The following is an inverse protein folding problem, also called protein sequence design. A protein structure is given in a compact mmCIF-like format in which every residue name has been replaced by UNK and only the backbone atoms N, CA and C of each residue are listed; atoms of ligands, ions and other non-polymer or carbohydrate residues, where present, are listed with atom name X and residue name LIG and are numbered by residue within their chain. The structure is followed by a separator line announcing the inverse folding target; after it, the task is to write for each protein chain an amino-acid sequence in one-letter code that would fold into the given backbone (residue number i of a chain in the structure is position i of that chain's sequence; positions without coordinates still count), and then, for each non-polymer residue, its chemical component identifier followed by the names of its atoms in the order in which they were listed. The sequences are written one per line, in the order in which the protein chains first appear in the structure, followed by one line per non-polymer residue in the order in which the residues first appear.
data_IF_081113637809
#
_entry.id   IF_081113637809
#
_cell.length_a   1.000
_cell.length_b   1.000
_cell.length_c   1.000
_cell.angle_alpha   90.00
_cell.angle_beta   90.00
_cell.angle_gamma   90.00
#
_symmetry.space_group_name_H-M   'P 1'
#
loop_
_entity.id
_entity.type
_entity.pdbx_description
1 polymer ?
#
# COMPACT_ATOMS: atom_id res chain seq x y z
N UNK A 1 29.37 14.71 14.65
CA UNK A 1 29.35 13.00 14.00
C UNK A 1 28.33 13.22 13.03
N UNK A 2 27.42 12.13 14.33
CA UNK A 2 26.15 11.74 13.61
C UNK A 2 25.41 12.52 12.42
N UNK A 3 25.20 13.86 13.00
CA UNK A 3 24.15 14.26 11.80
C UNK A 3 25.26 14.71 10.40
N UNK A 4 26.84 14.84 10.68
CA UNK A 4 27.40 14.95 9.29
C UNK A 4 27.21 13.84 8.55
N UNK A 5 27.37 12.90 9.26
CA UNK A 5 27.10 11.20 8.84
C UNK A 5 25.52 11.08 8.11
N UNK A 6 24.58 11.85 8.93
CA UNK A 6 23.13 11.63 8.52
C UNK A 6 23.12 12.46 6.60
N UNK A 7 23.82 13.95 6.84
CA UNK A 7 23.47 14.89 6.12
C UNK A 7 24.32 13.64 4.62
N UNK A 8 25.69 13.64 4.92
CA UNK A 8 26.37 12.85 4.06
C UNK A 8 25.73 11.96 3.24
N UNK A 9 25.07 10.54 4.08
CA UNK A 9 24.24 9.43 3.60
C UNK A 9 23.36 9.69 3.17
N UNK A 10 22.05 10.87 2.94
CA UNK A 10 21.67 11.61 2.08
C UNK A 10 21.24 12.30 0.75
N UNK A 11 22.85 12.75 0.76
CA UNK A 11 23.40 13.55 -0.43
C UNK A 11 23.63 12.14 -0.98
N UNK A 12 24.54 11.13 -0.71
CA UNK A 12 24.79 9.81 -1.82
C UNK A 12 23.34 8.95 -1.51
N UNK A 13 22.51 8.90 -1.08
CA UNK A 13 21.59 8.52 -1.28
C UNK A 13 20.82 8.74 -2.54
N UNK A 14 20.93 9.68 -2.87
CA UNK A 14 20.39 10.85 -4.50
C UNK A 14 20.65 9.78 -5.51
N UNK A 15 22.34 9.99 -6.24
CA UNK A 15 23.00 9.45 -6.96
C UNK A 15 22.69 7.35 -7.06
N UNK A 16 22.59 7.13 -5.56
CA UNK A 16 22.17 5.65 -5.34
C UNK A 16 21.09 5.43 -5.85
N UNK A 17 20.05 6.01 -5.30
CA UNK A 17 18.58 5.79 -5.73
C UNK A 17 18.38 5.86 -7.54
N UNK A 18 18.89 7.21 -8.13
CA UNK A 18 18.72 7.37 -9.47
C UNK A 18 19.28 5.78 -10.33
N UNK A 19 20.27 5.48 -9.98
CA UNK A 19 21.00 4.13 -10.73
C UNK A 19 20.23 3.46 -10.39
N UNK A 20 19.87 2.82 -8.97
CA UNK A 20 18.99 1.46 -8.86
C UNK A 20 17.90 1.54 -9.42
N UNK A 21 17.00 2.69 -9.75
CA UNK A 21 15.95 3.05 -10.75
C UNK A 21 15.87 2.77 -11.94
N UNK A 22 17.32 3.14 -12.21
CA UNK A 22 17.70 2.94 -14.01
C UNK A 22 17.89 1.44 -14.05
N UNK A 23 18.25 0.86 -13.39
CA UNK A 23 19.03 -0.71 -13.42
C UNK A 23 17.34 -2.03 -12.96
N UNK A 24 16.53 -1.00 -12.27
CA UNK A 24 15.41 -1.61 -12.25
C UNK A 24 14.70 -1.38 -12.74
N UNK A 25 14.53 -0.31 -13.51
CA UNK A 25 13.70 -0.25 -15.05
C UNK A 25 14.17 -0.55 -16.29
N UNK A 26 15.20 -1.61 -16.23
CA UNK A 26 15.46 -2.08 -17.36
C UNK A 26 15.39 -3.75 -16.94
N UNK A 27 14.81 -4.15 -16.18
CA UNK A 27 14.27 -5.63 -15.63
C UNK A 27 13.04 -5.60 -15.95
N UNK A 28 12.12 -4.63 -15.18
CA UNK A 28 10.74 -4.41 -15.57
C UNK A 28 10.10 -3.98 -17.31
N UNK A 29 11.14 -3.46 -17.28
CA UNK A 29 11.11 -3.26 -19.52
C UNK A 29 11.12 -4.31 -20.13
N UNK A 30 11.45 -5.52 -19.43
CA UNK A 30 11.52 -6.97 -20.04
C UNK A 30 10.43 -7.30 -21.02
N UNK A 31 10.25 -8.40 -21.51
CA UNK A 31 8.68 -9.15 -22.19
C UNK A 31 8.02 -9.35 -20.86
N UNK A 32 6.36 -9.16 -21.15
CA UNK A 32 5.66 -9.40 -20.00
C UNK A 32 5.65 -10.85 -19.86
N UNK A 33 5.66 -11.43 -20.83
CA UNK A 33 5.53 -12.93 -20.83
C UNK A 33 6.71 -13.41 -20.17
N UNK A 34 7.78 -12.90 -20.36
CA UNK A 34 8.98 -13.59 -19.29
C UNK A 34 8.75 -13.54 -18.15
N UNK A 35 8.27 -11.67 -17.48
CA UNK A 35 8.83 -11.34 -16.03
C UNK A 35 7.58 -11.95 -15.20
N UNK A 36 6.55 -12.13 -15.53
CA UNK A 36 5.27 -12.36 -15.35
C UNK A 36 5.27 -14.14 -14.29
N UNK A 37 5.76 -14.62 -15.08
CA UNK A 37 6.03 -16.27 -14.88
C UNK A 37 7.17 -15.95 -13.33
N UNK A 38 8.22 -15.59 -13.69
CA UNK A 38 9.47 -15.34 -12.85
C UNK A 38 9.00 -14.69 -11.87
N UNK A 39 7.90 -14.04 -11.63
CA UNK A 39 7.16 -13.27 -10.34
C UNK A 39 6.59 -14.01 -9.52
N UNK A 40 5.42 -15.03 -10.13
CA UNK A 40 4.55 -15.69 -9.63
C UNK A 40 5.57 -16.95 -9.04
N UNK A 41 6.86 -17.18 -9.42
CA UNK A 41 7.63 -18.36 -9.01
C UNK A 41 8.54 -17.53 -7.55
N UNK A 42 8.93 -16.56 -7.71
CA UNK A 42 9.41 -15.82 -6.57
C UNK A 42 8.60 -15.38 -5.41
N UNK A 43 7.36 -15.36 -5.68
CA UNK A 43 6.50 -15.32 -5.00
C UNK A 43 6.12 -16.12 -3.94
N UNK A 44 5.67 -17.44 -4.89
CA UNK A 44 5.55 -18.68 -4.17
C UNK A 44 7.02 -19.17 -3.50
N UNK A 45 8.03 -19.43 -4.03
CA UNK A 45 9.06 -19.57 -2.87
C UNK A 45 9.70 -18.54 -2.17
N UNK A 46 9.31 -17.02 -1.98
CA UNK A 46 9.16 -16.32 -0.90
C UNK A 46 8.44 -16.55 0.36
N UNK A 47 7.06 -16.90 0.13
CA UNK A 47 6.22 -17.42 0.80
C UNK A 47 6.29 -18.73 1.94
N UNK A 48 6.72 -19.50 0.89
CA UNK A 48 7.62 -20.89 1.30
C UNK A 48 8.21 -20.60 2.45
N UNK A 49 9.46 -19.34 2.61
CA UNK A 49 10.68 -19.43 2.97
C UNK A 49 10.05 -18.34 4.25
N UNK A 50 9.31 -17.52 4.39
CA UNK A 50 8.48 -16.92 5.57
C UNK A 50 7.78 -17.39 6.26
N UNK A 51 7.03 -18.22 5.90
CA UNK A 51 6.16 -19.09 6.73
C UNK A 51 6.74 -20.49 7.06
N UNK A 52 8.32 -20.42 7.18
CA UNK A 52 8.78 -22.12 7.88
C UNK A 52 8.66 -23.21 7.04
N UNK A 53 8.65 -23.03 6.07
CA UNK A 53 8.70 -24.48 5.10
C UNK A 53 7.31 -25.27 4.91
N UNK A 54 5.95 -24.08 5.38
CA UNK A 54 5.00 -25.03 5.23
C UNK A 54 4.16 -24.65 3.74
N UNK A 55 3.24 -25.90 3.63
CA UNK A 55 3.18 -25.82 1.90
C UNK A 55 1.81 -25.16 2.11
N UNK A 56 1.06 -25.13 2.99
CA UNK A 56 -0.10 -24.31 3.20
C UNK A 56 -0.12 -22.59 2.87
N UNK A 57 1.21 -21.94 2.95
CA UNK A 57 1.50 -20.62 2.48
C UNK A 57 1.61 -20.36 1.03
N UNK A 58 2.25 -21.52 0.27
CA UNK A 58 2.04 -21.63 -1.30
C UNK A 58 0.69 -21.46 -1.80
N UNK A 59 -0.03 -22.38 -1.14
CA UNK A 59 -1.43 -22.59 -1.92
C UNK A 59 -2.15 -21.24 -1.45
N UNK A 60 -1.88 -20.36 -0.04
CA UNK A 60 -2.49 -19.19 -0.20
C UNK A 60 -2.03 -18.24 -1.05
N UNK A 61 -0.92 -18.43 -1.19
CA UNK A 61 -0.31 -17.45 -2.57
C UNK A 61 -1.18 -17.69 -3.90
N UNK A 62 -1.53 -19.22 -4.38
CA UNK A 62 -1.88 -19.50 -5.53
C UNK A 62 -3.23 -18.80 -5.05
N UNK A 63 -4.41 -19.10 -4.31
CA UNK A 63 -5.44 -18.74 -4.22
C UNK A 63 -5.54 -17.55 -4.34
N UNK A 64 -4.79 -17.15 -3.74
CA UNK A 64 -4.42 -15.61 -3.44
C UNK A 64 -3.95 -14.56 -4.89
N UNK A 65 -3.28 -15.47 -5.67
CA UNK A 65 -3.01 -14.55 -6.73
C UNK A 65 -4.05 -15.11 -8.17
N UNK A 66 -4.75 -16.35 -7.82
CA UNK A 66 -6.27 -16.63 -8.80
C UNK A 66 -7.67 -15.70 -8.46
N UNK A 67 -7.58 -15.21 -6.94
CA UNK A 67 -8.22 -14.11 -6.77
C UNK A 67 -8.14 -12.93 -7.28
N UNK A 68 -6.86 -12.39 -7.17
CA UNK A 68 -6.63 -10.87 -7.74
C UNK A 68 -6.64 -10.85 -9.55
N UNK A 69 -6.54 -11.88 -9.94
CA UNK A 69 -6.41 -12.54 -11.37
C UNK A 69 -8.23 -12.15 -11.47
N UNK A 70 -8.96 -12.72 -10.81
CA UNK A 70 -10.31 -12.30 -11.34
C UNK A 70 -11.11 -11.29 -10.78
N UNK A 71 -10.37 -10.49 -9.82
CA UNK A 71 -10.38 -8.72 -9.25
C UNK A 71 -9.96 -8.01 -10.38
N UNK A 72 -9.18 -8.00 -11.19
CA UNK A 72 -8.22 -7.23 -12.38
C UNK A 72 -9.45 -7.58 -13.43
N UNK A 73 -9.57 -8.62 -14.16
CA UNK A 73 -11.27 -8.68 -15.03
C UNK A 73 -12.42 -8.09 -14.58
N UNK A 74 -12.70 -8.05 -13.73
CA UNK A 74 -13.95 -6.94 -13.16
C UNK A 74 -13.44 -5.43 -12.81
N UNK A 75 -12.36 -5.57 -12.95
CA UNK A 75 -12.02 -4.05 -13.40
C UNK A 75 -11.63 -3.43 -12.16
N UNK A 76 -11.38 -4.02 -10.73
CA UNK A 76 -11.06 -3.77 -9.71
C UNK A 76 -9.60 -3.43 -9.26
N UNK A 77 -8.88 -2.72 -8.67
CA UNK A 77 -7.52 -2.09 -8.63
C UNK A 77 -6.82 -3.14 -7.71
N UNK A 78 -6.57 -3.86 -8.16
CA UNK A 78 -6.18 -5.22 -6.97
C UNK A 78 -5.08 -4.98 -6.27
N UNK A 79 -4.11 -3.72 -6.61
CA UNK A 79 -2.81 -2.87 -6.02
C UNK A 79 -3.54 -2.33 -4.99
N UNK A 80 -4.50 -1.49 -5.20
CA UNK A 80 -4.74 -0.49 -4.03
C UNK A 80 -5.79 -1.20 -2.90
N UNK A 81 -6.39 -1.92 -3.12
CA UNK A 81 -7.06 -3.25 -2.42
C UNK A 81 -6.06 -3.67 -1.20
N UNK A 82 -5.04 -4.17 -1.77
CA UNK A 82 -3.59 -4.61 -1.00
C UNK A 82 -2.86 -3.44 -0.09
N UNK A 83 -2.78 -2.58 -0.78
CA UNK A 83 -2.49 -1.63 0.17
C UNK A 83 -3.03 -1.06 1.05
N UNK A 84 -4.11 -0.97 1.07
CA UNK A 84 -5.63 -1.18 1.56
C UNK A 84 -5.47 -1.81 3.01
N UNK A 85 -5.56 -3.00 2.55
CA UNK A 85 -5.03 -3.95 3.69
C UNK A 85 -4.20 -3.91 4.68
N UNK A 86 -2.40 -3.91 4.17
CA UNK A 86 -1.50 -3.91 4.68
C UNK A 86 -1.47 -2.50 5.91
N UNK A 87 -1.78 -1.63 4.82
CA UNK A 87 -2.07 -0.15 5.60
C UNK A 87 -3.08 -0.37 6.91
N UNK A 88 -3.93 -0.69 6.65
CA UNK A 88 -5.07 -1.26 7.95
C UNK A 88 -4.57 -1.39 9.14
N UNK A 89 -3.72 -3.07 8.87
CA UNK A 89 -3.51 -3.47 10.07
C UNK A 89 -2.01 -2.66 10.72
N UNK A 90 -1.16 -1.27 9.87
CA UNK A 90 -0.63 -0.62 10.34
C UNK A 90 -0.89 0.38 10.77
N UNK A 91 -2.09 1.25 10.77
CA UNK A 91 -2.63 2.03 11.10
C UNK A 91 -3.57 1.61 12.77
N UNK A 92 -4.24 0.33 12.54
CA UNK A 92 -4.66 -0.09 13.88
C UNK A 92 -3.65 -0.93 14.68
N UNK A 93 -2.30 -0.66 14.43
CA UNK A 93 -1.03 -1.50 15.57
C UNK A 93 -0.71 0.31 16.06
N UNK A 94 -0.53 1.14 15.22
CA UNK A 94 0.02 2.31 15.62
C UNK A 94 -1.55 3.29 16.48
N UNK A 95 -2.73 2.79 16.18
CA UNK A 95 -3.64 3.48 17.08
C UNK A 95 -4.20 2.84 18.37
N UNK A 96 -3.75 1.61 18.41
CA UNK A 96 -3.48 0.64 19.52
C UNK A 96 -2.63 1.49 20.53
N UNK A 97 -1.25 1.36 19.97
CA UNK A 97 0.35 1.47 20.37
C UNK A 97 -0.30 3.55 20.86
N UNK A 98 -0.45 3.86 20.11
CA UNK A 98 -1.19 5.36 20.79
C UNK A 98 -1.71 5.29 21.83
N UNK A 99 -2.83 4.73 21.70
CA UNK A 99 -3.83 4.85 23.24
C UNK A 99 -3.60 4.05 24.33
N UNK A 100 -2.33 2.78 24.00
CA UNK A 100 -1.67 2.64 25.58
C UNK A 100 -0.89 3.72 25.97
N UNK A 101 -0.07 4.16 25.29
CA UNK A 101 0.55 5.27 25.71
C UNK A 101 -0.32 6.32 26.30
N UNK A 102 -1.84 6.80 25.81
CA UNK A 102 -1.97 7.82 26.45
C UNK A 102 -3.17 7.54 27.51
N UNK A 103 -2.51 6.59 28.43
CA UNK A 103 -3.18 5.38 29.58
C UNK A 103 -4.97 5.06 29.03
N UNK A 104 -5.40 5.26 27.82
CA UNK A 104 -6.65 4.64 27.85
C UNK A 104 -7.68 5.92 27.35
N UNK A 105 -7.14 7.22 27.09
CA UNK A 105 -7.79 8.59 27.19
C UNK A 105 -7.82 8.63 25.64
N UNK A 106 -9.13 9.35 25.19
CA UNK A 106 -8.69 9.67 23.39
C UNK A 106 -9.02 11.16 23.70
N UNK A 107 -8.72 11.90 25.04
CA UNK A 107 -8.88 13.78 25.13
C UNK A 107 -7.32 13.89 24.60
N UNK A 108 -6.03 13.29 24.40
CA UNK A 108 -4.73 13.85 23.92
C UNK A 108 -5.01 13.84 22.47
N UNK A 109 -6.24 13.26 21.38
CA UNK A 109 -6.37 13.50 20.39
C UNK A 109 -6.62 15.14 20.03
N UNK A 110 -7.69 15.57 20.69
CA UNK A 110 -8.24 16.35 20.17
C UNK A 110 -6.89 17.64 21.15
N UNK A 111 -6.65 17.39 21.90
CA UNK A 111 -5.80 18.29 23.18
C UNK A 111 -4.35 18.43 21.92
N UNK A 112 -3.98 17.57 21.06
CA UNK A 112 -2.78 17.80 20.14
C UNK A 112 -3.18 18.94 19.03
N UNK A 113 -2.85 19.94 18.74
CA UNK A 113 -3.64 20.57 17.76
C UNK A 113 -2.77 20.14 16.44
N UNK A 114 -1.92 19.05 15.96
CA UNK A 114 -1.80 18.51 14.95
C UNK A 114 -2.19 17.09 15.04
N UNK A 115 -2.89 16.43 15.83
CA UNK A 115 -3.50 15.76 15.26
C UNK A 115 -5.27 15.63 14.85
N UNK A 116 -5.69 16.92 15.37
CA UNK A 116 -7.07 17.18 15.18
C UNK A 116 -6.72 18.18 13.45
N UNK A 117 -5.68 18.72 13.33
CA UNK A 117 -5.29 19.27 12.00
C UNK A 117 -5.33 17.79 11.08
N UNK A 118 -4.97 16.81 11.65
CA UNK A 118 -4.44 15.35 10.64
C UNK A 118 -5.64 14.53 10.67
N UNK A 119 -6.65 14.77 11.62
CA UNK A 119 -7.75 14.11 11.98
C UNK A 119 -8.74 14.45 11.08
N UNK A 120 -9.05 15.67 10.65
CA UNK A 120 -9.75 16.53 9.91
C UNK A 120 -9.59 16.77 8.34
N UNK A 121 -8.27 16.80 7.94
CA UNK A 121 -7.72 16.52 6.56
C UNK A 121 -8.21 15.03 6.46
N UNK A 122 -7.66 13.43 7.15
CA UNK A 122 -8.27 12.53 7.10
C UNK A 122 -9.44 12.26 6.78
N UNK A 123 -10.62 12.49 7.01
CA UNK A 123 -11.72 12.67 7.52
C UNK A 123 -12.79 13.25 6.01
N UNK A 124 -11.98 14.58 5.92
CA UNK A 124 -11.76 15.84 4.45
C UNK A 124 -11.50 14.48 3.17
N UNK A 125 -10.45 13.82 3.12
CA UNK A 125 -9.63 13.23 2.18
C UNK A 125 -10.18 12.06 1.95
N UNK A 126 -11.28 11.19 3.10
CA UNK A 126 -12.30 9.96 2.98
C UNK A 126 -13.72 10.83 2.55
N UNK A 127 -13.90 11.80 2.77
CA UNK A 127 -15.26 12.48 2.42
C UNK A 127 -15.55 13.08 1.30
N UNK A 128 -14.22 13.19 0.47
CA UNK A 128 -14.03 13.67 -1.17
C UNK A 128 -14.38 12.67 -1.96
N UNK A 129 -13.62 11.75 -2.06
CA UNK A 129 -14.30 10.44 -3.10
C UNK A 129 -15.48 9.82 -3.00
N UNK A 130 -16.26 9.74 -1.35
CA UNK A 130 -17.51 9.47 -1.07
C UNK A 130 -18.51 10.47 -1.82
N UNK A 131 -18.16 11.95 -1.50
CA UNK A 131 -19.07 12.63 -1.62
C UNK A 131 -19.30 13.05 -3.23
N UNK A 132 -18.06 13.11 -4.40
CA UNK A 132 -17.32 12.90 -5.37
C UNK A 132 -18.17 11.97 -5.92
N UNK A 133 -18.88 10.65 -5.87
CA UNK A 133 -19.14 9.57 -6.06
C UNK A 133 -20.64 9.76 -5.61
N UNK A 134 -20.80 10.08 -4.56
CA UNK A 134 -22.47 10.13 -4.72
C UNK A 134 -23.08 10.81 -5.31
N UNK A 135 -22.52 12.54 -5.77
CA UNK A 135 -22.50 13.62 -6.67
C UNK A 135 -22.64 13.32 -7.78
N UNK A 136 -21.70 12.22 -8.21
CA UNK A 136 -22.11 11.89 -9.59
C UNK A 136 -23.10 11.00 -10.11
N UNK A 137 -23.69 10.47 -8.71
CA UNK A 137 -24.67 9.20 -8.92
C UNK A 137 -25.97 10.31 -8.55
N UNK A 138 -25.62 11.02 -7.67
CA UNK A 138 -27.15 12.06 -8.29
C UNK A 138 -27.47 13.00 -9.33
N UNK A 139 -25.97 13.31 -9.99
CA UNK A 139 -26.11 14.00 -11.05
C UNK A 139 -26.30 13.19 -12.61
N UNK A 140 -26.58 11.83 -12.64
CA UNK A 140 -26.71 11.05 -13.48
C UNK A 140 -26.21 11.11 -14.85
N UNK A 141 -24.88 11.43 -13.91
CA UNK A 141 -23.69 11.08 -15.41
C UNK A 141 -23.39 9.53 -15.77
N UNK A 142 -24.24 8.74 -16.20
CA UNK A 142 -23.15 7.56 -16.66
C UNK A 142 -22.24 7.55 -17.35
N UNK A 143 -20.63 7.62 -16.60
CA UNK A 143 -19.77 7.43 -17.20
C UNK A 143 -19.76 5.90 -18.18
N UNK A 144 -19.80 5.87 -18.92
CA UNK A 144 -19.96 4.58 -19.54
C UNK A 144 -18.10 4.26 -19.47
N UNK A 145 -17.80 3.11 -18.74
CA UNK A 145 -16.40 2.70 -18.79
C UNK A 145 -16.47 2.09 -20.45
N UNK A 146 -15.98 2.95 -20.88
CA UNK A 146 -15.47 2.85 -22.44
C UNK A 146 -14.31 1.42 -22.82
N UNK A 147 -14.61 0.50 -22.98
CA UNK A 147 -14.03 -0.60 -23.40
C UNK A 147 -12.25 -0.76 -23.83
#
# INVERSE_FOLDING_TARGET
ALYIIFILGNIIMIPFGIVMIRLASKVVGAPRSAVMPVIMIFCAVGAFATAGNNLFAVWCVAFFGVFGFVMEKNGYPVAAMVLGIVMGTMVEQNFVTSLIKSDGSVLPFFDRPVSSVLAAMTFAALLWPVFVWTRDWLMGRRRPVAA
#
